data_IF_051474292903
#
_entry.id   IF_051474292903
#
_cell.length_a   1.000
_cell.length_b   1.000
_cell.length_c   1.000
_cell.angle_alpha   90.00
_cell.angle_beta   90.00
_cell.angle_gamma   90.00
#
_symmetry.space_group_name_H-M   'P 1'
#
loop_
_entity.id
_entity.type
_entity.pdbx_description
1 polymer ?
#
# COMPACT_ATOMS: atom_id res chain seq x y z
N UNK A 1 -5.05 -18.66 -2.51
CA UNK A 1 -5.00 -18.41 -0.57
C UNK A 1 -5.66 -17.62 -1.14
N UNK A 2 -6.82 -17.28 0.34
CA UNK A 2 -7.68 -16.07 0.76
C UNK A 2 -7.11 -15.02 0.18
N UNK A 3 -5.99 -14.67 0.77
CA UNK A 3 -5.12 -13.07 -0.12
C UNK A 3 -4.88 -12.70 -1.08
N UNK A 4 -4.83 -13.73 -1.94
CA UNK A 4 -5.05 -13.65 -3.66
C UNK A 4 -6.50 -13.63 -4.11
N UNK A 5 -7.31 -14.29 -3.80
CA UNK A 5 -8.57 -13.98 -4.02
C UNK A 5 -9.25 -12.50 -3.23
N UNK A 6 -8.37 -11.89 -1.99
CA UNK A 6 -9.03 -10.26 -1.66
C UNK A 6 -8.05 -9.83 -2.81
N UNK A 7 -6.72 -9.84 -3.24
CA UNK A 7 -5.85 -8.86 -4.07
C UNK A 7 -7.06 -8.82 -5.55
N UNK A 8 -7.80 -10.08 -5.66
CA UNK A 8 -7.98 -9.99 -7.41
C UNK A 8 -9.63 -9.28 -7.41
N UNK A 9 -10.47 -9.05 -6.01
CA UNK A 9 -11.66 -8.35 -5.83
C UNK A 9 -11.05 -6.94 -6.41
N UNK A 10 -9.77 -6.47 -5.15
CA UNK A 10 -9.33 -5.57 -5.53
C UNK A 10 -8.64 -4.82 -6.82
N UNK A 11 -8.90 -5.65 -7.67
CA UNK A 11 -8.01 -5.04 -9.07
C UNK A 11 -8.72 -3.90 -9.59
N UNK A 12 -10.22 -4.88 -9.54
CA UNK A 12 -11.43 -3.74 -10.11
C UNK A 12 -11.55 -2.00 -9.70
N UNK A 13 -11.63 -2.30 -8.20
CA UNK A 13 -11.40 -1.04 -7.42
C UNK A 13 -10.51 0.16 -7.74
N UNK A 14 -8.95 -0.41 -8.18
CA UNK A 14 -7.60 0.20 -8.37
C UNK A 14 -7.43 0.45 -9.95
N UNK A 15 -8.57 -0.17 -10.69
CA UNK A 15 -8.37 0.33 -12.30
C UNK A 15 -8.29 1.49 -12.44
N UNK A 16 -7.25 2.55 -13.25
CA UNK A 16 -7.16 3.98 -13.54
C UNK A 16 -6.71 4.85 -12.38
N UNK A 17 -6.77 4.17 -11.10
CA UNK A 17 -5.91 5.30 -9.87
C UNK A 17 -4.74 5.30 -9.75
N UNK A 18 -4.24 6.02 -9.48
CA UNK A 18 -2.89 6.55 -8.83
C UNK A 18 -2.50 6.91 -7.37
N UNK A 19 -1.41 6.69 -6.96
CA UNK A 19 -0.71 6.75 -5.65
C UNK A 19 -0.88 8.24 -5.09
N UNK A 20 -1.36 9.34 -4.69
CA UNK A 20 -1.56 10.37 -3.95
C UNK A 20 -0.48 10.63 -3.08
N UNK A 21 -0.69 10.05 -1.99
CA UNK A 21 0.41 9.84 -0.94
C UNK A 21 0.36 8.71 -0.08
N UNK A 22 1.85 8.43 0.71
CA UNK A 22 2.26 7.05 1.34
C UNK A 22 2.51 7.41 2.18
N UNK A 23 2.11 7.02 3.74
CA UNK A 23 2.96 7.28 5.18
C UNK A 23 2.73 6.12 5.45
N UNK A 24 4.24 5.99 6.18
CA UNK A 24 4.63 4.63 7.09
C UNK A 24 5.21 5.33 8.38
N UNK A 25 4.15 5.00 9.18
CA UNK A 25 4.08 5.32 10.80
C UNK A 25 4.80 3.81 10.98
N UNK A 26 5.17 3.89 12.41
CA UNK A 26 5.64 2.37 13.44
C UNK A 26 4.94 1.75 12.85
N UNK A 27 3.72 1.23 13.50
CA UNK A 27 2.36 0.33 13.37
C UNK A 27 1.60 0.22 12.47
N UNK A 28 1.58 1.32 11.46
CA UNK A 28 0.80 1.14 10.41
C UNK A 28 1.05 2.30 9.67
N UNK A 29 1.02 1.92 8.16
CA UNK A 29 0.89 2.68 6.92
C UNK A 29 -0.19 2.77 6.25
N UNK A 30 -0.48 3.95 5.71
CA UNK A 30 -0.87 4.65 4.68
C UNK A 30 -1.03 4.59 3.40
N UNK A 31 -2.17 5.08 2.70
CA UNK A 31 -1.49 4.78 1.34
C UNK A 31 -3.24 5.78 0.82
N UNK A 32 -3.09 7.03 0.31
CA UNK A 32 -4.29 7.72 -0.09
C UNK A 32 -4.06 7.66 -1.52
N UNK A 33 -5.25 7.40 -2.47
CA UNK A 33 -5.52 7.53 -3.75
C UNK A 33 -5.69 9.02 -4.59
N UNK A 34 -5.86 9.25 -5.81
CA UNK A 34 -5.68 10.42 -6.15
C UNK A 34 -7.43 10.48 -6.22
N UNK A 35 -8.26 9.79 -6.12
CA UNK A 35 -9.47 10.13 -5.61
C UNK A 35 -9.95 10.01 -4.07
N UNK A 36 -8.66 10.37 -3.29
CA UNK A 36 -9.14 10.25 -2.11
C UNK A 36 -9.72 9.07 -1.18
N UNK A 37 -9.18 7.71 -1.69
CA UNK A 37 -9.69 7.17 -1.07
C UNK A 37 -8.58 6.12 -0.63
N UNK A 38 -8.25 5.72 0.97
CA UNK A 38 -7.28 5.59 1.67
C UNK A 38 -7.25 4.34 2.02
N UNK A 39 -6.31 3.31 1.97
CA UNK A 39 -6.02 2.18 2.62
C UNK A 39 -4.99 1.82 3.49
N UNK A 40 -5.46 1.39 4.75
CA UNK A 40 -4.41 1.05 5.80
C UNK A 40 -4.36 -0.19 6.37
N UNK A 41 -3.01 -0.40 6.63
CA UNK A 41 -2.36 -1.62 7.07
C UNK A 41 -1.69 -1.47 8.03
N UNK A 42 -1.27 -2.49 8.76
CA UNK A 42 -0.30 -2.82 9.87
C UNK A 42 1.41 -3.16 9.66
N UNK A 43 2.32 -2.59 9.95
CA UNK A 43 3.77 -2.75 10.29
C UNK A 43 4.00 -3.65 10.55
N UNK A 44 3.90 -4.96 10.32
CA UNK A 44 4.58 -6.53 10.77
C UNK A 44 6.21 -6.03 11.68
N UNK A 45 6.52 -4.70 12.55
CA UNK A 45 7.73 -4.78 12.99
C UNK A 45 8.74 -5.80 13.60
N UNK A 46 7.78 -7.02 14.04
CA UNK A 46 8.38 -8.22 14.46
C UNK A 46 9.38 -8.99 12.81
N UNK A 47 8.93 -9.09 12.20
CA UNK A 47 9.30 -9.61 10.95
C UNK A 47 9.83 -8.33 10.18
N UNK A 48 10.30 -7.34 10.66
CA UNK A 48 11.47 -6.28 9.98
C UNK A 48 13.03 -5.85 10.29
N UNK A 49 12.89 -6.93 11.47
CA UNK A 49 14.11 -6.64 12.63
C UNK A 49 14.35 -5.45 13.29
N UNK A 50 15.14 -5.16 14.78
CA UNK A 50 15.18 -3.49 14.76
C UNK A 50 15.64 -2.30 14.22
N UNK A 51 15.07 -2.24 12.71
CA UNK A 51 15.96 -0.99 11.70
C UNK A 51 14.79 -0.06 11.49
N UNK A 52 15.21 1.20 11.47
CA UNK A 52 14.95 2.30 10.82
C UNK A 52 14.60 2.00 9.22
N UNK A 53 13.27 1.33 8.99
CA UNK A 53 13.38 0.40 7.59
C UNK A 53 13.28 1.97 6.91
N UNK A 54 13.85 2.78 6.12
CA UNK A 54 13.88 3.53 4.63
C UNK A 54 13.12 2.31 3.69
N UNK A 55 12.32 3.03 3.27
CA UNK A 55 11.70 2.68 1.96
C UNK A 55 12.37 2.89 0.75
N UNK A 56 12.99 1.88 0.00
CA UNK A 56 13.99 2.56 -1.21
C UNK A 56 12.94 2.89 -1.80
N UNK A 57 13.22 4.33 -2.46
CA UNK A 57 12.41 4.96 -3.66
C UNK A 57 11.11 5.36 -3.11
N UNK A 58 11.07 5.55 -2.16
CA UNK A 58 9.99 6.01 -1.51
C UNK A 58 9.17 7.59 -2.56
N UNK A 59 9.95 8.45 -2.77
CA UNK A 59 9.90 9.61 -3.65
C UNK A 59 9.28 9.39 -4.98
N UNK A 60 9.42 7.63 -5.16
CA UNK A 60 8.97 7.56 -6.65
C UNK A 60 7.33 7.09 -6.30
N UNK A 61 7.13 6.73 -5.51
CA UNK A 61 5.72 5.99 -5.20
C UNK A 61 4.36 7.29 -5.60
N UNK A 62 4.59 8.03 -5.43
CA UNK A 62 3.29 9.41 -5.81
C UNK A 62 3.63 9.21 -7.62
N UNK A 63 2.24 8.96 -7.64
CA UNK A 63 1.62 9.38 -9.15
C UNK A 63 1.80 8.38 -9.75
N UNK A 64 2.46 7.02 -9.19
CA UNK A 64 2.78 5.23 -9.76
C UNK A 64 1.24 4.76 -10.22
N UNK A 65 0.32 4.25 -11.10
CA UNK A 65 -0.63 3.12 -10.52
C UNK A 65 -0.70 2.05 -9.46
N UNK A 66 -1.85 2.28 -8.83
CA UNK A 66 -2.38 1.62 -8.04
C UNK A 66 -2.13 -0.02 -8.06
N UNK A 67 -2.74 -0.46 -8.97
CA UNK A 67 -2.63 -2.14 -9.48
C UNK A 67 -1.90 -2.97 -9.12
N UNK A 68 -0.32 -2.27 -9.67
CA UNK A 68 0.92 -3.35 -9.32
C UNK A 68 1.43 -3.15 -7.81
N UNK A 69 0.93 -2.05 -6.83
CA UNK A 69 1.59 -2.59 -5.52
C UNK A 69 0.97 -3.47 -5.05
N UNK A 70 1.14 -4.47 -5.26
CA UNK A 70 0.77 -5.55 -5.42
C UNK A 70 1.40 -6.48 -4.03
N UNK A 71 2.56 -6.74 -4.36
CA UNK A 71 3.33 -7.17 -2.77
C UNK A 71 3.56 -6.83 -1.42
N UNK A 72 2.82 -5.77 -0.94
CA UNK A 72 3.15 -5.57 0.36
C UNK A 72 1.68 -4.76 1.05
N UNK A 73 0.87 -4.55 0.21
CA UNK A 73 -0.36 -3.90 1.05
C UNK A 73 -1.73 -4.07 0.31
N UNK A 74 -2.53 -4.68 1.17
CA UNK A 74 -4.38 -4.83 0.87
C UNK A 74 -4.32 -3.24 0.99
N UNK A 75 -4.86 -2.57 -0.06
CA UNK A 75 -6.37 -1.47 0.25
C UNK A 75 -7.06 -2.08 0.34
N UNK A 76 -7.83 -2.06 1.21
CA UNK A 76 -9.32 -2.45 1.68
C UNK A 76 -9.85 -0.99 1.92
N UNK A 77 -10.96 -0.97 0.79
CA UNK A 77 -11.80 0.50 0.80
C UNK A 77 -12.61 -0.57 1.10
#
# INVERSE_FOLDING_TARGET
MILERVYDSALSRLAGKKIKEVRIGLELMAVELDDGAIGVTYVLRKEIGHACAALPKAGSLLGMPACPFRNKMAIVT
#
